data_IF_748713418320
#
_entry.id   IF_748713418320
#
_cell.length_a   1.000
_cell.length_b   1.000
_cell.length_c   1.000
_cell.angle_alpha   90.00
_cell.angle_beta   90.00
_cell.angle_gamma   90.00
#
_symmetry.space_group_name_H-M   'P 1'
#
loop_
_entity.id
_entity.type
_entity.pdbx_description
1 polymer ?
#
# COMPACT_ATOMS: atom_id res chain seq x y z
N UNK A 1 2.31 14.94 27.57
CA UNK A 1 1.79 13.98 27.34
C UNK A 1 1.88 13.60 25.71
N UNK A 2 2.38 12.72 25.49
CA UNK A 2 2.19 11.69 24.08
C UNK A 2 0.98 11.80 23.62
N UNK A 3 0.80 12.32 22.41
CA UNK A 3 -0.83 11.96 21.82
C UNK A 3 -0.69 10.61 21.38
N UNK A 4 -1.98 9.93 21.42
CA UNK A 4 -2.36 8.16 21.66
C UNK A 4 -2.00 8.76 19.90
N UNK A 5 -0.88 7.57 19.71
CA UNK A 5 -1.10 7.18 18.14
C UNK A 5 -2.07 5.99 17.97
N UNK A 6 -2.69 6.39 16.82
CA UNK A 6 -3.62 5.41 15.92
C UNK A 6 -2.90 4.44 15.13
N UNK A 7 -3.40 3.53 16.13
CA UNK A 7 -2.28 1.88 16.51
C UNK A 7 -3.11 0.69 14.91
N UNK A 8 -4.28 1.87 14.40
CA UNK A 8 -4.83 0.55 13.32
C UNK A 8 -5.11 -0.83 14.06
N UNK A 9 -5.40 -0.76 15.11
CA UNK A 9 -6.33 -2.02 15.24
C UNK A 9 -7.26 -2.09 15.20
N UNK A 10 -8.33 -2.88 15.48
CA UNK A 10 -10.00 -4.09 14.97
C UNK A 10 -10.73 -2.11 14.88
N UNK A 11 -10.57 -2.05 16.20
CA UNK A 11 -11.58 -1.15 17.04
C UNK A 11 -11.47 0.11 16.47
N UNK A 12 -10.40 0.67 16.11
CA UNK A 12 -9.67 2.00 15.39
C UNK A 12 -10.36 1.88 14.01
N UNK A 13 -9.81 0.62 13.25
CA UNK A 13 -10.32 0.72 11.85
C UNK A 13 -12.15 0.63 11.68
N UNK A 14 -12.82 -0.12 12.96
CA UNK A 14 -14.52 -0.30 12.98
C UNK A 14 -14.72 1.19 13.46
N UNK A 15 -14.19 2.04 14.18
CA UNK A 15 -14.75 3.43 14.71
C UNK A 15 -14.45 4.01 13.54
N UNK A 16 -13.43 4.01 12.45
CA UNK A 16 -13.37 4.93 11.25
C UNK A 16 -13.50 4.80 10.02
N UNK A 17 -15.16 3.49 10.22
CA UNK A 17 -15.62 3.03 8.95
C UNK A 17 -15.10 2.25 7.94
N UNK A 18 -14.06 1.32 8.71
CA UNK A 18 -13.24 1.12 7.46
C UNK A 18 -13.50 -0.64 7.13
N UNK A 19 -13.13 -1.42 8.05
CA UNK A 19 -13.43 -3.01 8.76
C UNK A 19 -14.42 -3.17 9.79
N UNK A 20 -15.41 -4.39 9.98
CA UNK A 20 -15.88 -4.87 10.70
C UNK A 20 -15.69 -5.66 11.64
N UNK A 21 -15.00 -5.16 13.07
CA UNK A 21 -14.50 -5.65 13.99
C UNK A 21 -15.06 -7.56 14.31
N UNK A 22 -16.33 -7.67 13.83
CA UNK A 22 -17.02 -8.73 14.25
C UNK A 22 -17.53 -9.44 13.38
N UNK A 23 -16.62 -9.33 11.96
CA UNK A 23 -16.72 -10.27 10.92
C UNK A 23 -16.14 -11.75 11.08
N UNK A 24 -17.49 -12.96 10.52
CA UNK A 24 -17.30 -13.81 11.44
C UNK A 24 -16.06 -15.61 11.19
N UNK A 25 -15.09 -14.54 9.98
CA UNK A 25 -14.08 -15.24 9.26
C UNK A 25 -12.99 -14.72 10.38
N UNK A 26 -12.28 -15.17 11.20
CA UNK A 26 -10.72 -15.80 11.40
C UNK A 26 -10.02 -15.55 10.32
N UNK A 27 -9.36 -13.78 10.66
CA UNK A 27 -7.85 -13.63 9.35
C UNK A 27 -8.50 -12.92 8.23
N UNK A 28 -9.83 -12.87 8.15
CA UNK A 28 -10.40 -11.78 7.12
C UNK A 28 -10.54 -10.65 8.20
N UNK A 29 -10.76 -9.48 6.90
CA UNK A 29 -11.61 -8.50 7.28
C UNK A 29 -12.98 -8.20 6.26
N UNK A 30 -14.36 -8.13 7.00
CA UNK A 30 -15.23 -7.68 6.25
C UNK A 30 -15.42 -6.11 5.83
N UNK A 31 -14.97 -5.06 4.95
CA UNK A 31 -14.72 -4.05 4.70
C UNK A 31 -15.87 -3.39 4.97
N UNK A 32 -16.36 -2.43 5.21
CA UNK A 32 -17.62 -1.60 5.38
C UNK A 32 -17.31 -0.94 4.46
N UNK A 33 -18.27 0.23 3.66
CA UNK A 33 -18.89 0.80 2.85
C UNK A 33 -17.90 1.65 2.23
N UNK A 34 -17.74 2.53 3.90
CA UNK A 34 -16.76 3.62 3.32
C UNK A 34 -15.20 2.84 3.29
N UNK A 35 -14.41 2.41 3.67
CA UNK A 35 -13.62 1.63 3.66
C UNK A 35 -13.33 0.79 2.50
N UNK A 36 -14.39 0.35 1.91
CA UNK A 36 -14.38 -0.54 0.54
C UNK A 36 -14.32 0.72 -0.40
N UNK A 37 -14.98 1.49 -0.11
CA UNK A 37 -14.73 3.21 -1.46
C UNK A 37 -13.49 3.54 -1.31
N UNK A 38 -12.71 3.57 0.03
CA UNK A 38 -11.60 4.19 0.08
C UNK A 38 -10.52 3.23 -0.55
N UNK A 39 -10.91 2.12 -0.44
CA UNK A 39 -9.83 0.94 -1.12
C UNK A 39 -9.71 0.95 -2.81
N UNK A 40 -11.14 0.92 -3.04
CA UNK A 40 -11.37 1.22 -4.34
C UNK A 40 -10.73 1.88 -5.28
N UNK A 41 -10.91 3.38 -4.28
CA UNK A 41 -10.08 4.73 -5.19
C UNK A 41 -8.54 4.32 -4.92
N UNK A 42 -8.02 3.30 -4.34
CA UNK A 42 -6.34 3.04 -3.90
C UNK A 42 -6.43 2.44 -5.69
N UNK A 43 -7.30 1.29 -5.52
CA UNK A 43 -7.21 -0.13 -6.62
C UNK A 43 -7.05 1.25 -7.82
N UNK A 44 -8.40 1.78 -7.82
CA UNK A 44 -8.20 3.48 -9.26
C UNK A 44 -6.88 3.28 -10.13
N UNK A 45 -6.26 4.13 -8.57
CA UNK A 45 -5.31 4.93 -9.07
C UNK A 45 -4.05 3.66 -9.63
N UNK A 46 -3.90 2.96 -8.92
CA UNK A 46 -2.92 1.92 -9.46
C UNK A 46 -3.11 1.48 -10.34
N UNK A 47 -4.70 0.93 -10.75
CA UNK A 47 -5.19 0.03 -12.15
C UNK A 47 -4.85 1.41 -13.23
N UNK A 48 -5.00 2.92 -12.88
CA UNK A 48 -4.60 3.62 -14.13
C UNK A 48 -3.23 3.68 -14.14
N UNK A 49 -2.66 3.59 -13.84
CA UNK A 49 -1.03 3.78 -13.36
C UNK A 49 -0.61 2.34 -14.57
N UNK A 50 -1.03 1.32 -13.99
CA UNK A 50 -0.36 0.36 -15.13
C UNK A 50 -1.02 0.18 -16.54
N UNK A 51 -2.31 0.69 -16.87
CA UNK A 51 -2.79 0.59 -17.54
C UNK A 51 -2.34 1.85 -18.60
N UNK A 52 -1.26 2.96 -18.22
CA UNK A 52 -0.66 3.46 -19.15
C UNK A 52 0.67 3.07 -19.63
N UNK A 53 1.00 1.81 -18.96
CA UNK A 53 2.16 1.20 -19.30
C UNK A 53 2.40 -0.11 -20.00
N UNK A 54 0.80 -0.15 -20.52
CA UNK A 54 -0.16 -1.33 -21.48
C UNK A 54 -0.15 -2.38 -20.69
N UNK A 55 -0.45 -2.36 -19.21
CA UNK A 55 -0.88 -3.37 -18.26
C UNK A 55 -2.37 -3.49 -18.94
N UNK A 56 -2.72 -5.10 -19.25
CA UNK A 56 -4.32 -5.21 -19.13
C UNK A 56 -4.39 -5.83 -17.82
N UNK A 57 -5.92 -5.76 -17.19
CA UNK A 57 -6.76 -6.29 -16.15
C UNK A 57 -7.23 -7.55 -16.58
N UNK A 58 -6.96 -8.64 -15.74
CA UNK A 58 -7.36 -9.74 -15.60
C UNK A 58 -8.28 -10.33 -14.83
N UNK A 59 -9.54 -10.85 -14.81
CA UNK A 59 -10.38 -11.32 -13.79
C UNK A 59 -9.90 -13.03 -14.06
N UNK A 60 -9.10 -13.45 -12.69
CA UNK A 60 -9.05 -14.31 -12.39
C UNK A 60 -9.61 -15.03 -11.37
N UNK A 61 -10.12 -16.80 -11.40
CA UNK A 61 -10.78 -16.96 -9.88
C UNK A 61 -9.45 -17.48 -8.75
N UNK A 62 -10.19 -17.04 -7.88
CA UNK A 62 -9.38 -17.17 -6.38
C UNK A 62 -8.68 -18.88 -6.55
N UNK A 63 -9.20 -19.59 -7.38
CA UNK A 63 -9.33 -21.43 -7.21
C UNK A 63 -7.81 -21.54 -8.03
N UNK A 64 -7.04 -22.35 -8.00
CA UNK A 64 -6.14 -22.72 -8.62
C UNK A 64 -5.76 -24.36 -8.46
N UNK A 65 -5.29 -25.13 -9.63
CA UNK A 65 -4.90 -26.53 -9.47
C UNK A 65 -4.10 -27.15 -8.10
N UNK A 66 -4.01 -27.64 -8.05
CA UNK A 66 -3.20 -28.05 -6.53
C UNK A 66 -1.71 -28.25 -7.53
N UNK A 67 -2.07 -29.22 -8.03
CA UNK A 67 -0.75 -29.76 -9.48
C UNK A 67 -0.04 -28.46 -9.55
N UNK A 68 -0.72 -27.20 -9.93
CA UNK A 68 0.32 -26.04 -10.43
C UNK A 68 0.91 -25.39 -8.82
N UNK A 69 0.15 -25.44 -8.20
CA UNK A 69 0.80 -24.96 -6.75
C UNK A 69 1.75 -26.07 -6.21
N UNK A 70 1.85 -27.01 -6.82
CA UNK A 70 2.99 -28.10 -6.13
C UNK A 70 4.13 -28.04 -7.13
N UNK A 71 3.82 -27.82 -8.28
CA UNK A 71 5.12 -27.34 -9.23
C UNK A 71 5.58 -25.77 -8.47
N UNK A 72 4.93 -24.68 -8.39
CA UNK A 72 5.24 -23.65 -8.10
C UNK A 72 6.31 -23.97 -6.83
N UNK A 73 5.75 -24.89 -5.58
CA UNK A 73 6.19 -25.59 -4.41
C UNK A 73 7.97 -26.10 -4.50
N UNK A 74 8.14 -26.17 -5.91
CA UNK A 74 9.86 -26.78 -6.22
C UNK A 74 10.64 -25.52 -6.02
N UNK A 75 10.36 -24.28 -6.75
CA UNK A 75 10.45 -23.07 -6.49
C UNK A 75 10.27 -22.18 -4.96
N UNK A 76 9.75 -23.11 -4.13
CA UNK A 76 9.04 -21.96 -3.07
C UNK A 76 8.69 -23.05 -2.34
N UNK A 77 9.75 -23.48 -1.08
CA UNK A 77 9.31 -24.68 -0.56
C UNK A 77 8.39 -24.58 0.63
N UNK A 78 8.07 -23.25 0.98
CA UNK A 78 7.42 -23.03 2.19
C UNK A 78 5.87 -22.47 2.51
N UNK A 79 5.67 -22.85 1.11
CA UNK A 79 3.89 -22.29 -0.04
C UNK A 79 3.40 -23.36 0.38
N UNK A 80 3.67 -24.96 0.80
CA UNK A 80 2.80 -25.82 -0.02
C UNK A 80 2.19 -25.91 1.48
N UNK A 81 2.70 -25.83 2.76
CA UNK A 81 2.20 -25.64 4.02
C UNK A 81 1.37 -24.78 4.68
N UNK A 82 0.65 -24.02 3.55
CA UNK A 82 -0.10 -22.53 4.15
C UNK A 82 -0.54 -22.42 3.23
N UNK A 83 -0.82 -23.51 2.26
CA UNK A 83 -2.25 -23.09 1.36
C UNK A 83 -3.64 -23.43 1.96
N UNK A 84 -4.62 -22.92 1.35
CA UNK A 84 -6.06 -23.77 1.72
C UNK A 84 -6.54 -24.54 0.82
N UNK A 85 -7.17 -25.72 0.82
CA UNK A 85 -7.31 -26.42 -0.09
C UNK A 85 -9.16 -26.40 -0.07
N UNK A 86 -10.19 -26.10 -1.20
CA UNK A 86 -11.13 -26.26 -1.17
C UNK A 86 -11.45 -27.42 -1.53
N UNK A 87 -12.28 -28.23 -0.92
CA UNK A 87 -12.84 -29.59 -1.49
C UNK A 87 -14.38 -29.08 -1.57
N UNK A 88 -14.80 -29.97 -2.69
CA UNK A 88 -15.73 -30.48 -3.40
C UNK A 88 -16.86 -31.49 -2.54
N UNK A 89 -18.03 -31.26 -2.56
CA UNK A 89 -19.14 -32.63 -2.14
C UNK A 89 -19.11 -33.83 -2.46
N UNK A 90 -18.18 -33.59 -3.69
CA UNK A 90 -17.85 -35.13 -4.68
C UNK A 90 -15.83 -35.56 -4.75
N UNK A 91 -16.04 -36.71 -3.82
CA UNK A 91 -14.76 -37.12 -3.63
C UNK A 91 -14.12 -37.19 -4.63
N UNK A 92 -14.41 -37.02 -5.72
CA UNK A 92 -14.13 -37.95 -6.80
C UNK A 92 -13.65 -36.41 -7.85
N UNK A 93 -14.04 -35.52 -7.32
CA UNK A 93 -13.13 -34.18 -7.59
C UNK A 93 -11.48 -33.96 -7.56
N UNK A 94 -11.16 -33.66 -8.45
CA UNK A 94 -9.83 -32.96 -8.13
C UNK A 94 -9.92 -31.73 -7.42
N UNK A 95 -8.95 -31.63 -6.15
CA UNK A 95 -8.63 -30.49 -5.22
C UNK A 95 -8.31 -29.78 -5.74
N UNK A 96 -8.73 -28.49 -5.52
CA UNK A 96 -8.03 -27.38 -6.28
C UNK A 96 -7.75 -26.78 -4.64
N UNK A 97 -7.05 -25.78 -4.74
CA UNK A 97 -6.18 -24.27 -3.76
C UNK A 97 -6.60 -23.48 -4.30
N UNK A 98 -6.74 -22.19 -2.90
CA UNK A 98 -7.07 -20.99 -2.53
C UNK A 98 -5.99 -20.29 -2.95
N UNK A 99 -6.18 -19.80 -4.19
CA UNK A 99 -4.29 -19.00 -4.35
C UNK A 99 -4.07 -18.36 -3.33
N UNK A 100 -2.63 -18.55 -3.17
CA UNK A 100 -1.61 -17.48 -2.33
C UNK A 100 -0.76 -16.48 -3.03
N UNK A 101 -1.14 -16.70 -4.23
CA UNK A 101 -0.41 -15.66 -5.02
C UNK A 101 -0.33 -16.10 -6.68
N UNK A 102 -0.07 -15.10 -7.85
CA UNK A 102 -0.15 -15.16 -8.97
C UNK A 102 0.38 -16.00 -10.19
N UNK A 103 1.72 -16.24 -9.34
CA UNK A 103 2.54 -16.79 -10.56
C UNK A 103 2.59 -18.33 -11.46
N UNK A 104 1.76 -19.01 -10.54
CA UNK A 104 2.04 -20.33 -11.03
C UNK A 104 0.14 -20.25 -11.79
N UNK A 105 -0.35 -19.09 -11.78
CA UNK A 105 -1.95 -19.29 -12.19
C UNK A 105 -1.75 -18.48 -13.72
N UNK A 106 -1.10 -17.40 -13.44
CA UNK A 106 -0.71 -16.76 -14.98
C UNK A 106 0.33 -16.90 -15.58
N UNK A 107 1.21 -17.88 -15.17
CA UNK A 107 2.11 -19.02 -16.25
C UNK A 107 1.52 -19.49 -16.77
N UNK A 108 0.03 -20.55 -16.48
CA UNK A 108 -0.35 -21.18 -17.17
C UNK A 108 -1.55 -20.27 -18.23
N UNK A 109 -1.56 -19.21 -17.99
CA UNK A 109 -2.30 -18.67 -19.07
C UNK A 109 -1.54 -17.87 -19.57
N UNK A 110 -0.19 -17.43 -19.75
CA UNK A 110 0.33 -17.02 -20.74
C UNK A 110 1.34 -18.17 -21.20
N UNK A 111 1.09 -19.56 -20.96
CA UNK A 111 1.33 -20.75 -21.65
C UNK A 111 0.40 -20.79 -22.84
N UNK A 112 -0.91 -20.57 -22.32
CA UNK A 112 -1.74 -21.06 -23.15
C UNK A 112 -1.93 -19.96 -24.06
N UNK A 113 -1.80 -18.67 -24.14
CA UNK A 113 -2.01 -17.98 -25.14
C UNK A 113 -0.36 -17.83 -26.19
N UNK A 114 0.86 -18.18 -25.41
CA UNK A 114 1.86 -18.41 -27.01
C UNK A 114 1.79 -19.40 -27.34
N UNK A 115 0.59 -20.31 -27.45
CA UNK A 115 0.00 -21.80 -28.47
C UNK A 115 -0.72 -21.39 -28.92
N UNK A 116 -1.43 -19.98 -28.54
CA UNK A 116 -2.38 -19.33 -29.70
C UNK A 116 -2.15 -18.73 -30.56
N UNK A 117 -1.11 -18.44 -30.19
CA UNK A 117 -0.11 -17.32 -31.35
C UNK A 117 -0.06 -15.89 -30.89
N UNK A 118 0.30 -15.43 -29.32
CA UNK A 118 0.09 -14.39 -28.79
C UNK A 118 1.50 -14.34 -28.77
N UNK A 119 2.24 -13.02 -28.81
CA UNK A 119 3.79 -12.90 -28.79
C UNK A 119 3.75 -11.99 -27.57
N UNK A 120 4.94 -12.19 -26.85
CA UNK A 120 5.22 -11.83 -26.00
C UNK A 120 5.59 -10.00 -26.65
N UNK A 121 5.88 -8.78 -25.34
CA UNK A 121 6.34 -8.93 -23.73
C UNK A 121 4.38 -8.86 -23.68
N UNK A 122 4.33 -10.11 -22.66
CA UNK A 122 2.91 -10.24 -21.98
C UNK A 122 3.19 -9.08 -20.11
N UNK A 123 1.88 -8.25 -20.52
CA UNK A 123 1.90 -7.43 -18.95
C UNK A 123 0.37 -7.51 -18.69
N UNK A 124 0.37 -8.20 -17.55
CA UNK A 124 -1.43 -7.87 -17.10
C UNK A 124 -0.92 -8.02 -15.45
N UNK A 125 -2.13 -7.51 -14.87
CA UNK A 125 -2.84 -6.99 -13.88
C UNK A 125 -3.79 -8.16 -13.16
N UNK A 126 -4.14 -8.15 -11.85
CA UNK A 126 -5.07 -8.80 -11.22
C UNK A 126 -5.15 -8.41 -9.65
N UNK A 127 -6.30 -8.01 -9.34
CA UNK A 127 -7.13 -8.03 -8.13
C UNK A 127 -8.22 -8.89 -7.85
N UNK A 128 -7.44 -9.64 -6.11
CA UNK A 128 -8.25 -11.06 -5.91
C UNK A 128 -8.08 -11.09 -4.38
N UNK A 129 -8.91 -12.11 -4.18
CA UNK A 129 -8.68 -12.80 -3.08
C UNK A 129 -7.48 -13.56 -2.85
N UNK A 130 -6.69 -13.66 -2.21
CA UNK A 130 -5.66 -14.78 -1.76
C UNK A 130 -5.38 -15.16 -0.33
N UNK A 131 -4.93 -16.88 -0.18
CA UNK A 131 -4.99 -17.46 1.24
C UNK A 131 -3.84 -17.83 1.62
N UNK A 132 -3.14 -17.60 2.76
CA UNK A 132 -2.23 -18.14 3.37
C UNK A 132 -2.30 -18.68 4.45
N UNK A 133 -2.41 -19.82 5.40
CA UNK A 133 -2.40 -20.18 6.43
C UNK A 133 -1.61 -19.85 7.04
N UNK A 134 -1.45 -18.12 7.79
CA UNK A 134 -0.47 -17.89 8.85
C UNK A 134 -0.28 -18.79 10.45
N UNK A 135 0.34 -19.22 10.56
CA UNK A 135 0.25 -19.53 12.35
C UNK A 135 0.62 -18.89 13.27
N UNK A 136 0.35 -17.84 13.11
CA UNK A 136 0.51 -16.57 14.21
C UNK A 136 -0.98 -16.30 14.03
N UNK A 137 -0.93 -15.04 15.27
CA UNK A 137 -2.22 -14.32 15.56
C UNK A 137 -2.11 -13.34 14.50
N UNK A 138 -3.69 -12.95 14.11
CA UNK A 138 -4.23 -12.40 12.58
C UNK A 138 -4.68 -10.64 13.47
N UNK A 139 -3.88 -9.47 12.51
CA UNK A 139 -4.21 -7.93 12.64
C UNK A 139 -5.22 -7.96 11.39
N UNK A 140 -5.95 -7.15 11.36
CA UNK A 140 -6.95 -6.87 9.99
C UNK A 140 -6.07 -5.62 9.46
N UNK A 141 -6.28 -6.23 8.26
CA UNK A 141 -4.92 -5.41 6.99
C UNK A 141 -3.69 -5.44 7.06
N UNK A 142 -2.75 -5.96 8.30
CA UNK A 142 -2.08 -6.29 8.76
C UNK A 142 -0.89 -7.61 8.22
N UNK A 143 -2.13 -8.59 8.74
CA UNK A 143 -1.89 -10.04 8.87
C UNK A 143 -2.97 -10.77 8.74
N UNK A 144 -3.31 -10.98 7.59
CA UNK A 144 -4.89 -11.75 7.00
C UNK A 144 -4.54 -12.93 6.45
N UNK A 145 -5.55 -13.99 6.64
CA UNK A 145 -5.45 -15.29 6.28
C UNK A 145 -5.63 -15.33 5.17
N UNK A 146 -6.85 -14.69 4.99
CA UNK A 146 -7.85 -14.03 3.84
C UNK A 146 -7.30 -12.93 3.26
N UNK A 147 -6.44 -12.26 2.32
CA UNK A 147 -6.44 -11.00 1.76
C UNK A 147 -6.86 -10.34 1.00
N UNK A 148 -7.79 -9.28 0.88
CA UNK A 148 -8.33 -8.74 0.13
C UNK A 148 -8.12 -7.44 0.29
N UNK A 149 -8.13 -6.28 -0.72
CA UNK A 149 -7.75 -6.53 -1.99
C UNK A 149 -5.86 -7.28 -1.86
N UNK A 150 -5.77 -8.12 -2.81
CA UNK A 150 -3.90 -8.21 -3.27
C UNK A 150 -4.22 -8.33 -4.83
N UNK A 151 -3.15 -6.98 -5.05
CA UNK A 151 -3.19 -6.44 -6.18
C UNK A 151 -1.96 -6.87 -7.02
N UNK A 152 -1.49 -7.90 -7.84
CA UNK A 152 -0.77 -7.93 -8.47
C UNK A 152 -0.71 -8.16 -10.35
N UNK A 153 0.40 -7.44 -10.42
CA UNK A 153 1.15 -7.40 -11.52
C UNK A 153 2.08 -8.00 -11.94
N UNK A 154 2.19 -8.85 -13.33
CA UNK A 154 3.28 -9.68 -13.55
C UNK A 154 3.91 -9.10 -15.69
N UNK A 155 4.98 -9.09 -15.59
CA UNK A 155 5.40 -9.03 -17.47
C UNK A 155 6.03 -10.39 -17.22
N UNK A 156 6.15 -10.36 -18.53
CA UNK A 156 6.98 -11.75 -19.30
C UNK A 156 7.96 -11.16 -20.50
N UNK A 157 8.61 -11.43 -20.78
CA UNK A 157 9.55 -10.98 -21.86
C UNK A 157 10.90 -11.53 -22.05
N UNK A 158 10.98 -11.39 -22.99
CA UNK A 158 12.47 -11.66 -24.21
C UNK A 158 13.66 -10.79 -24.06
N UNK A 159 14.95 -11.09 -23.26
CA UNK A 159 15.85 -10.22 -22.86
C UNK A 159 16.11 -9.33 -21.75
N UNK A 160 15.92 -8.17 -22.21
CA UNK A 160 16.28 -6.94 -20.53
C UNK A 160 14.53 -6.23 -20.05
N UNK A 161 14.19 -6.97 -19.04
CA UNK A 161 13.35 -6.07 -18.26
C UNK A 161 13.43 -4.55 -17.64
N UNK A 162 14.51 -4.37 -17.57
CA UNK A 162 14.65 -3.30 -16.60
C UNK A 162 14.04 -2.11 -16.64
N UNK A 163 13.17 -1.72 -18.12
CA UNK A 163 12.27 -0.68 -18.31
C UNK A 163 10.78 -1.65 -17.51
N UNK A 164 10.52 -2.66 -17.51
CA UNK A 164 9.93 -3.27 -16.86
C UNK A 164 9.49 -3.02 -15.38
N UNK A 165 10.97 -3.22 -14.97
CA UNK A 165 10.94 -3.41 -13.26
C UNK A 165 11.31 -1.73 -13.25
N UNK A 166 11.98 -0.64 -13.33
CA UNK A 166 12.16 0.39 -13.62
C UNK A 166 10.44 1.09 -13.67
N UNK A 167 9.73 1.06 -14.50
CA UNK A 167 7.83 1.18 -14.02
C UNK A 167 7.30 0.23 -13.05
N UNK A 168 7.53 -0.53 -12.61
CA UNK A 168 6.94 -1.24 -11.32
C UNK A 168 7.48 -0.69 -10.39
N UNK A 169 8.47 -0.30 -10.03
CA UNK A 169 9.11 0.68 -9.21
C UNK A 169 8.96 2.27 -8.89
N UNK A 170 7.99 2.86 -10.53
CA UNK A 170 7.89 3.67 -10.24
C UNK A 170 6.16 3.65 -9.93
N UNK A 171 5.84 2.56 -10.40
CA UNK A 171 4.10 3.00 -10.16
C UNK A 171 3.99 3.07 -8.30
N UNK A 172 4.94 2.25 -7.55
CA UNK A 172 4.81 2.31 -6.26
C UNK A 172 5.08 3.03 -5.71
N UNK A 173 6.04 3.93 -6.07
CA UNK A 173 6.40 5.55 -5.26
C UNK A 173 5.99 6.55 -6.05
N UNK A 174 5.49 6.84 -7.79
CA UNK A 174 4.99 7.59 -7.56
C UNK A 174 3.33 7.47 -7.22
N UNK A 175 2.86 6.57 -7.20
CA UNK A 175 1.33 7.04 -6.78
C UNK A 175 1.21 6.85 -5.34
N UNK A 176 1.63 5.90 -5.06
CA UNK A 176 1.80 6.11 -3.11
C UNK A 176 2.32 7.81 -2.48
N UNK A 177 3.26 7.98 -3.26
CA UNK A 177 3.22 9.45 -3.20
C UNK A 177 2.37 10.48 -3.17
N UNK A 178 1.60 10.80 -4.48
CA UNK A 178 0.65 11.21 -4.66
C UNK A 178 -0.92 10.93 -4.17
N UNK A 179 -0.89 10.08 -3.04
CA UNK A 179 -1.80 9.90 -2.18
C UNK A 179 -1.18 9.99 -0.80
N UNK A 180 0.10 10.90 -0.60
CA UNK A 180 0.36 11.44 1.01
C UNK A 180 0.95 10.11 1.72
N UNK A 181 1.28 9.03 0.79
CA UNK A 181 2.17 8.18 1.54
C UNK A 181 3.49 7.95 1.29
N UNK A 182 4.31 8.44 2.41
CA UNK A 182 5.82 8.71 1.66
C UNK A 182 6.47 6.86 2.08
N UNK A 183 7.74 7.29 1.32
CA UNK A 183 8.11 5.66 0.77
C UNK A 183 9.52 5.82 0.83
N UNK A 184 10.29 4.79 1.01
CA UNK A 184 11.79 4.79 0.54
C UNK A 184 11.69 3.32 -0.31
N UNK A 185 12.65 3.29 -1.66
CA UNK A 185 13.16 1.90 -2.36
C UNK A 185 14.12 1.32 -2.13
N UNK A 186 13.69 0.32 -1.78
CA UNK A 186 15.03 -0.84 -1.34
C UNK A 186 15.51 -1.89 -2.48
N UNK A 187 16.27 -2.11 -2.31
CA UNK A 187 17.04 -3.54 -2.80
C UNK A 187 17.06 -4.57 -1.47
N UNK A 188 16.65 -5.42 -1.48
CA UNK A 188 16.69 -6.54 -0.38
C UNK A 188 18.30 -7.20 -0.17
N UNK A 189 18.88 -7.18 0.57
CA UNK A 189 20.23 -7.99 0.74
C UNK A 189 19.61 -9.37 0.67
N UNK A 190 20.72 -9.90 -0.21
CA UNK A 190 20.72 -11.50 0.09
C UNK A 190 22.00 -11.93 0.97
N UNK A 191 21.60 -13.14 1.62
CA UNK A 191 22.75 -13.94 2.69
C UNK A 191 23.57 -14.42 1.33
N UNK A 192 25.10 -14.18 1.15
CA UNK A 192 25.92 -14.30 0.72
C UNK A 192 25.85 -16.24 0.15
N UNK A 193 25.84 -16.66 -0.89
CA UNK A 193 25.70 -18.06 -0.97
C UNK A 193 24.32 -18.87 -1.06
N UNK A 194 23.28 -17.54 -0.34
CA UNK A 194 22.18 -18.65 -0.45
C UNK A 194 21.27 -19.13 -1.61
N UNK A 195 21.31 -20.50 -1.87
CA UNK A 195 21.16 -20.99 -2.83
C UNK A 195 19.66 -20.82 -2.84
N UNK A 196 19.29 -21.35 -4.21
CA UNK A 196 17.62 -21.31 -4.17
C UNK A 196 16.52 -19.80 -3.91
N UNK A 197 17.27 -19.23 -4.13
CA UNK A 197 16.13 -17.41 -4.02
C UNK A 197 14.72 -17.92 -4.83
N UNK A 198 14.17 -17.25 -4.83
CA UNK A 198 12.56 -17.28 -5.21
C UNK A 198 12.73 -16.30 -6.35
N UNK A 199 13.50 -15.31 -6.29
CA UNK A 199 13.60 -14.06 -7.03
C UNK A 199 15.38 -14.21 -7.19
N UNK A 200 16.07 -13.54 -8.44
CA UNK A 200 17.14 -12.82 -8.66
C UNK A 200 17.71 -12.28 -7.81
N UNK A 201 16.65 -10.83 -7.78
CA UNK A 201 16.22 -9.70 -6.70
C UNK A 201 15.12 -9.18 -6.35
N UNK A 202 15.06 -8.77 -5.46
CA UNK A 202 13.89 -8.23 -5.01
C UNK A 202 13.96 -6.71 -4.52
N UNK A 203 12.99 -5.72 -5.17
CA UNK A 203 13.05 -4.35 -4.45
C UNK A 203 11.64 -4.75 -3.70
N UNK A 204 11.65 -3.56 -2.79
CA UNK A 204 10.62 -3.38 -1.71
C UNK A 204 9.91 -1.71 -1.72
N UNK A 205 8.77 -0.89 -1.63
CA UNK A 205 9.12 0.23 -1.01
C UNK A 205 8.73 -0.23 0.65
N UNK A 206 8.81 0.85 1.20
CA UNK A 206 9.43 0.61 2.81
C UNK A 206 8.28 2.10 2.98
N UNK A 207 7.43 2.13 3.89
CA UNK A 207 7.35 3.19 4.73
C UNK A 207 7.57 2.94 6.25
N UNK A 208 7.93 4.26 6.90
CA UNK A 208 8.18 4.08 8.16
C UNK A 208 6.76 4.82 8.88
N UNK A 209 6.31 4.19 9.85
CA UNK A 209 5.13 4.42 10.76
C UNK A 209 5.14 5.93 11.73
N UNK A 210 4.55 6.53 12.07
CA UNK A 210 4.42 7.17 13.22
C UNK A 210 4.95 6.86 14.47
N UNK A 211 4.51 5.36 14.79
CA UNK A 211 5.31 4.94 15.82
C UNK A 211 6.82 4.35 16.12
N UNK A 212 7.38 4.59 14.71
CA UNK A 212 8.61 4.40 14.95
C UNK A 212 9.31 2.76 14.48
N UNK A 213 8.50 2.04 13.62
CA UNK A 213 8.52 0.80 12.90
C UNK A 213 8.75 1.17 11.35
N UNK A 214 9.04 0.15 10.90
CA UNK A 214 8.81 -0.14 9.11
C UNK A 214 8.01 -1.06 8.63
N UNK A 215 7.01 -1.02 7.85
CA UNK A 215 6.70 -1.78 7.27
C UNK A 215 6.69 -1.90 5.44
N UNK A 216 7.11 -2.92 4.75
CA UNK A 216 6.96 -3.12 3.21
C UNK A 216 5.63 -3.24 3.05
N UNK A 217 5.17 -2.25 2.10
CA UNK A 217 4.02 -2.15 1.34
C UNK A 217 4.30 -2.89 0.15
N UNK A 218 4.85 -2.95 -0.87
CA UNK A 218 4.86 -3.70 -2.11
C UNK A 218 6.79 -4.18 -2.58
N UNK A 219 6.24 -5.28 -3.49
CA UNK A 219 7.61 -5.65 -3.35
C UNK A 219 7.47 -6.33 -5.13
N UNK A 220 8.45 -5.70 -5.65
CA UNK A 220 9.14 -6.08 -6.75
C UNK A 220 10.02 -7.48 -7.13
N UNK A 221 9.66 -8.19 -7.70
CA UNK A 221 10.32 -9.64 -7.81
C UNK A 221 10.89 -9.91 -9.06
N UNK A 222 12.41 -10.09 -9.35
CA UNK A 222 12.82 -9.98 -10.92
C UNK A 222 13.09 -11.93 -10.75
N UNK A 223 12.04 -12.50 -11.18
CA UNK A 223 12.27 -14.06 -11.56
C UNK A 223 12.69 -14.58 -11.79
N UNK A 224 13.60 -14.08 -12.92
CA UNK A 224 14.34 -15.00 -14.33
C UNK A 224 13.01 -15.53 -14.87
N UNK A 225 13.84 -17.01 -15.29
CA UNK A 225 13.07 -17.85 -15.87
C UNK A 225 12.43 -18.83 -15.88
N UNK A 226 12.89 -19.54 -14.25
CA UNK A 226 12.39 -20.20 -13.98
C UNK A 226 10.91 -20.75 -13.47
N UNK A 227 10.13 -19.68 -13.61
CA UNK A 227 8.40 -20.01 -13.87
C UNK A 227 8.34 -20.65 -15.29
N UNK A 228 9.26 -19.61 -16.09
CA UNK A 228 8.74 -19.85 -17.58
C UNK A 228 9.17 -21.48 -17.54
N UNK A 229 10.00 -21.63 -17.75
CA UNK A 229 10.65 -23.16 -17.51
C UNK A 229 10.26 -24.20 -16.70
N UNK A 230 9.33 -23.96 -15.23
CA UNK A 230 8.75 -25.16 -14.83
C UNK A 230 7.11 -25.18 -15.51
N UNK A 231 6.77 -23.72 -16.29
CA UNK A 231 5.12 -23.77 -17.06
C UNK A 231 5.13 -23.79 -18.23
N UNK A 232 6.48 -23.86 -19.31
CA UNK A 232 6.53 -23.83 -20.44
C UNK A 232 6.31 -22.38 -21.43
N UNK A 233 6.57 -21.41 -20.10
CA UNK A 233 6.19 -20.38 -21.36
C UNK A 233 7.39 -19.53 -22.10
N UNK A 234 7.39 -20.44 -23.32
CA UNK A 234 8.65 -20.12 -23.79
C UNK A 234 7.92 -19.75 -25.37
N UNK A 235 9.07 -18.63 -25.69
CA UNK A 235 8.23 -17.66 -27.16
C UNK A 235 9.52 -18.46 -28.27
N UNK A 236 9.27 -18.89 -29.07
CA UNK A 236 10.57 -19.63 -30.12
C UNK A 236 11.47 -20.30 -29.48
N UNK A 237 10.95 -21.38 -28.55
CA UNK A 237 11.92 -22.35 -27.85
C UNK A 237 12.74 -21.13 -26.92
N UNK A 238 12.83 -19.90 -26.48
CA UNK A 238 13.01 -19.63 -25.28
C UNK A 238 12.57 -19.08 -24.33
N UNK A 239 12.90 -19.64 -23.06
CA UNK A 239 12.15 -18.95 -21.99
C UNK A 239 11.95 -17.92 -21.77
N UNK A 240 10.76 -17.04 -21.73
CA UNK A 240 10.77 -15.35 -21.12
C UNK A 240 11.26 -15.39 -19.64
N UNK A 241 11.75 -14.32 -19.40
CA UNK A 241 11.72 -13.53 -18.34
C UNK A 241 10.96 -13.19 -17.67
N UNK A 242 10.91 -13.27 -16.33
CA UNK A 242 9.26 -12.90 -15.48
C UNK A 242 9.98 -11.97 -14.58
N UNK A 243 8.77 -10.75 -14.16
CA UNK A 243 8.77 -10.16 -13.24
C UNK A 243 7.24 -9.42 -12.14
N UNK A 244 6.87 -9.99 -10.91
CA UNK A 244 6.05 -9.90 -10.69
C UNK A 244 5.75 -8.54 -9.18
N UNK A 245 4.71 -7.97 -9.32
CA UNK A 245 4.49 -6.87 -8.64
C UNK A 245 3.35 -7.30 -7.49
N UNK A 246 3.55 -7.02 -6.37
CA UNK A 246 2.26 -7.07 -5.78
C UNK A 246 2.20 -6.13 -4.65
N UNK A 247 0.78 -5.73 -4.19
CA UNK A 247 0.87 -4.97 -2.64
C UNK A 247 -1.04 -5.81 -2.05
N UNK A 248 -0.95 -5.76 -0.65
CA UNK A 248 -2.06 -6.00 -0.01
C UNK A 248 -3.07 -4.95 0.95
N UNK A 249 -4.05 -4.81 1.24
CA UNK A 249 -4.53 -4.30 2.16
C UNK A 249 -3.95 -2.97 3.30
N UNK A 250 -2.69 -4.16 3.01
CA UNK A 250 -1.29 -3.46 4.52
C UNK A 250 -1.12 -1.80 3.69
N UNK A 251 -0.97 -1.60 2.21
CA UNK A 251 -0.90 -0.44 1.45
C UNK A 251 -1.72 0.85 2.12
N UNK A 252 -3.25 -0.15 2.08
CA UNK A 252 -4.18 0.96 2.48
C UNK A 252 -4.24 1.41 3.90
N UNK A 253 -3.79 0.44 4.79
CA UNK A 253 -3.68 0.23 6.09
C UNK A 253 -2.19 1.70 6.01
N UNK A 254 -1.19 1.58 5.89
CA UNK A 254 -0.37 2.63 5.91
C UNK A 254 -1.18 4.01 5.74
N UNK A 255 -1.69 4.03 4.65
CA UNK A 255 -1.99 5.42 4.16
C UNK A 255 -3.18 5.98 5.10
N UNK A 256 -3.88 5.13 5.87
CA UNK A 256 -4.91 5.07 7.27
C UNK A 256 -3.73 5.89 8.11
N UNK A 257 -2.91 4.93 8.63
CA UNK A 257 -2.10 5.12 9.89
C UNK A 257 -1.62 6.97 9.75
N UNK A 258 -0.99 7.23 8.30
CA UNK A 258 0.01 8.31 8.17
C UNK A 258 -1.12 9.56 8.05
N UNK A 259 -2.63 8.98 7.92
CA UNK A 259 -3.53 9.85 7.93
C UNK A 259 -4.43 10.51 9.02
N UNK A 260 -4.28 9.33 10.10
CA UNK A 260 -4.76 9.74 11.63
C UNK A 260 -3.46 10.48 12.40
N UNK A 261 -3.20 11.40 12.13
CA UNK A 261 -1.80 12.38 12.91
C UNK A 261 -2.96 12.91 14.07
N UNK A 262 -3.81 12.70 13.81
CA UNK A 262 -5.04 13.20 15.02
C UNK A 262 -5.89 12.10 15.35
N UNK A 263 -6.51 11.14 16.10
CA UNK A 263 -7.05 10.29 16.11
C UNK A 263 -8.37 10.42 16.15
N UNK A 264 -8.66 11.56 16.28
CA UNK A 264 -10.31 12.00 16.27
C UNK A 264 -10.65 12.86 15.46
N UNK A 265 -9.74 13.46 14.55
CA UNK A 265 -10.10 14.34 13.35
C UNK A 265 -9.06 13.19 12.33
N UNK A 266 -8.92 11.80 11.27
CA UNK A 266 -8.36 11.83 10.52
C UNK A 266 -8.58 12.94 9.04
N UNK A 267 -7.65 12.93 8.48
CA UNK A 267 -7.93 13.99 7.48
C UNK A 267 -7.09 12.55 6.23
N UNK A 268 -7.79 12.56 5.05
CA UNK A 268 -7.76 11.31 3.69
C UNK A 268 -7.32 12.76 2.77
N UNK A 269 -5.95 12.22 2.14
CA UNK A 269 -5.42 12.48 0.85
C UNK A 269 -6.51 12.72 -0.11
N UNK A 270 -7.31 14.00 -0.62
CA UNK A 270 -8.10 14.23 -1.49
C UNK A 270 -8.58 12.89 -2.40
N UNK A 271 -7.12 12.52 -3.29
CA UNK A 271 -7.64 11.77 -3.90
C UNK A 271 -7.87 10.13 -3.82
N UNK A 272 -7.99 10.01 -2.64
CA UNK A 272 -7.99 8.33 -2.52
C UNK A 272 -9.84 9.04 -1.25
N UNK A 273 -9.68 9.76 -0.88
CA UNK A 273 -11.23 9.90 0.13
C UNK A 273 -12.72 9.56 -0.47
N UNK A 274 -12.77 8.72 0.19
CA UNK A 274 -14.49 8.49 -0.46
C UNK A 274 -15.42 9.82 -0.47
N UNK A 275 -15.09 10.58 0.73
CA UNK A 275 -16.02 12.05 0.63
C UNK A 275 -14.61 13.28 0.45
N UNK A 276 -14.76 13.87 -0.06
CA UNK A 276 -13.77 15.05 -0.49
C UNK A 276 -14.14 16.01 0.31
N UNK A 277 -15.95 16.15 0.28
CA UNK A 277 -16.49 17.60 1.12
C UNK A 277 -17.56 16.73 1.74
N UNK A 278 -17.61 16.84 3.54
CA UNK A 278 -18.40 16.20 3.63
C UNK A 278 -19.57 17.94 4.47
N UNK A 279 -20.78 17.89 3.98
CA UNK A 279 -21.71 18.63 3.86
C UNK A 279 -22.62 18.19 4.77
N UNK A 280 -22.72 19.38 6.14
CA UNK A 280 -23.21 19.09 6.96
C UNK A 280 -24.20 20.30 7.74
N UNK A 281 -25.31 20.16 7.69
CA UNK A 281 -26.66 20.94 8.10
C UNK A 281 -26.65 21.23 9.48
N UNK A 282 -26.42 22.47 9.93
CA UNK A 282 -26.48 22.80 11.11
C UNK A 282 -27.57 22.70 12.04
N UNK A 283 -28.91 22.90 11.40
CA UNK A 283 -30.08 22.37 11.65
C UNK A 283 -31.15 22.02 10.76
N UNK A 284 -31.95 21.11 10.99
CA UNK A 284 -32.92 19.84 10.21
C UNK A 284 -32.84 20.35 9.05
N UNK A 285 -33.07 21.84 9.39
CA UNK A 285 -34.72 22.33 8.18
C UNK A 285 -33.04 22.56 6.86
N UNK A 286 -31.97 22.48 6.64
CA UNK A 286 -30.75 22.65 6.05
C UNK A 286 -30.71 21.51 5.42
N UNK A 287 -31.26 20.36 5.57
CA UNK A 287 -30.68 19.39 4.84
C UNK A 287 -31.07 19.37 2.93
N UNK A 288 -32.26 19.82 2.72
CA UNK A 288 -32.48 19.96 1.66
C UNK A 288 -31.72 20.77 0.87
N UNK A 289 -31.23 22.14 1.71
CA UNK A 289 -30.20 22.98 0.56
C UNK A 289 -28.58 22.23 0.63
N UNK A 290 -28.97 21.29 1.65
CA UNK A 290 -27.03 20.49 1.97
C UNK A 290 -26.91 19.71 0.45
N UNK A 291 -28.11 18.77 0.94
CA UNK A 291 -28.49 18.06 -0.68
C UNK A 291 -28.24 18.50 -1.98
N UNK A 292 -28.89 19.52 -2.49
CA UNK A 292 -28.66 20.44 -3.66
C UNK A 292 -27.27 20.68 -3.90
N UNK A 293 -26.49 20.76 -2.70
CA UNK A 293 -24.67 21.65 -2.59
C UNK A 293 -23.93 20.72 -3.12
N UNK A 294 -24.61 19.25 -2.47
CA UNK A 294 -23.68 18.09 -2.32
C UNK A 294 -23.81 17.10 -4.01
N UNK A 295 -25.26 17.27 -4.53
CA UNK A 295 -24.88 17.08 -5.98
C UNK A 295 -24.14 17.87 -6.80
N UNK A 296 -24.88 19.36 -6.87
CA UNK A 296 -23.66 20.46 -7.20
C UNK A 296 -21.92 19.82 -7.50
N UNK A 297 -21.53 19.58 -6.19
CA UNK A 297 -20.07 19.14 -5.83
C UNK A 297 -19.95 17.90 -7.09
N UNK A 298 -21.30 16.41 -6.64
CA UNK A 298 -20.75 15.29 -7.40
C UNK A 298 -20.82 15.65 -9.36
N UNK A 299 -22.00 16.48 -9.48
CA UNK A 299 -21.60 16.78 -11.17
C UNK A 299 -20.41 17.77 -11.47
N UNK A 300 -19.48 18.47 -10.40
CA UNK A 300 -18.17 18.66 -10.47
C UNK A 300 -17.10 17.64 -10.50
N UNK A 301 -17.34 16.51 -10.22
CA UNK A 301 -16.72 15.37 -10.01
C UNK A 301 -15.85 15.75 -8.40
N UNK A 302 -16.61 16.36 -7.56
CA UNK A 302 -16.16 16.30 -6.00
C UNK A 302 -17.25 15.32 -5.36
N UNK A 303 -16.40 14.14 -4.61
CA UNK A 303 -17.77 13.24 -4.00
C UNK A 303 -17.66 14.21 -2.73
N UNK A 304 -18.95 14.08 -2.71
CA UNK A 304 -19.63 14.82 -1.32
C UNK A 304 -20.75 13.96 -0.60
N UNK A 305 -20.65 13.92 0.38
CA UNK A 305 -21.97 13.54 1.24
C UNK A 305 -22.16 14.27 2.42
N UNK A 306 -23.78 14.42 2.57
CA UNK A 306 -24.33 14.79 3.33
C UNK A 306 -24.82 14.25 4.17
N UNK A 307 -23.96 14.76 5.79
CA UNK A 307 -24.32 14.06 7.36
C UNK A 307 -25.64 15.03 7.82
N UNK A 308 -26.67 14.84 7.21
CA UNK A 308 -27.74 15.17 7.53
C UNK A 308 -29.40 14.63 8.57
N UNK A 309 -28.40 13.22 9.38
CA UNK A 309 -29.32 12.18 9.67
C UNK A 309 -30.30 13.54 11.04
N UNK A 310 -30.77 12.35 11.81
CA UNK A 310 -32.04 12.81 12.98
C UNK A 310 -31.03 13.27 14.03
N UNK A 311 -30.04 12.57 14.01
CA UNK A 311 -29.15 12.91 15.48
C UNK A 311 -28.72 13.94 15.25
N UNK A 312 -28.29 14.84 16.61
CA UNK A 312 -28.16 16.11 16.73
C UNK A 312 -27.12 16.72 16.36
N UNK A 313 -26.69 17.78 16.03
CA UNK A 313 -26.00 18.52 15.30
C UNK A 313 -24.11 18.03 15.75
N UNK A 314 -24.03 17.67 16.92
CA UNK A 314 -22.66 17.10 17.79
C UNK A 314 -22.40 16.03 17.16
N UNK A 315 -22.99 15.12 17.07
CA UNK A 315 -23.33 13.51 16.10
C UNK A 315 -23.32 13.34 14.83
N UNK A 316 -23.64 14.48 14.22
CA UNK A 316 -23.11 14.80 12.63
C UNK A 316 -21.78 14.81 12.23
N UNK A 317 -21.40 15.67 13.37
CA UNK A 317 -20.52 16.89 13.13
C UNK A 317 -19.06 15.53 13.56
N UNK A 318 -19.59 14.73 14.33
CA UNK A 318 -18.66 13.45 15.11
C UNK A 318 -18.21 12.31 13.68
N UNK A 319 -19.44 12.12 13.15
CA UNK A 319 -19.30 11.27 12.26
C UNK A 319 -18.85 11.79 11.06
N UNK A 320 -19.20 13.24 10.37
CA UNK A 320 -18.43 13.27 9.31
C UNK A 320 -16.59 13.38 9.11
N UNK A 321 -16.55 13.84 10.76
CA UNK A 321 -14.80 13.88 11.10
C UNK A 321 -14.60 12.32 10.97
N UNK A 322 -15.29 11.48 11.50
CA UNK A 322 -14.71 9.95 11.78
C UNK A 322 -14.74 9.60 10.20
N UNK A 323 -14.94 10.06 9.03
CA UNK A 323 -14.82 9.37 7.69
C UNK A 323 -13.52 10.58 6.85
N UNK A 324 -12.61 11.03 7.72
CA UNK A 324 -11.45 11.81 7.04
C UNK A 324 -11.98 12.49 5.94
N UNK A 325 -12.93 12.89 6.23
CA UNK A 325 -13.09 14.05 4.90
C UNK A 325 -12.10 15.01 4.92
N UNK A 326 -11.51 15.65 3.64
CA UNK A 326 -10.60 16.74 3.75
C UNK A 326 -11.16 17.97 4.09
N UNK A 327 -12.30 18.35 3.44
CA UNK A 327 -12.90 19.56 3.15
C UNK A 327 -14.51 19.20 4.13
N UNK A 328 -14.78 20.61 4.51
CA UNK A 328 -16.48 20.39 5.42
C UNK A 328 -16.72 22.01 4.55
N UNK A 329 -18.34 21.00 4.32
CA UNK A 329 -19.04 22.73 3.91
C UNK A 329 -20.37 22.35 5.23
N UNK A 330 -20.30 23.35 5.48
CA UNK A 330 -21.31 23.72 7.04
C UNK A 330 -22.40 24.75 6.45
N UNK A 331 -23.55 24.26 6.87
CA UNK A 331 -24.92 24.81 6.22
C UNK A 331 -25.54 25.33 7.25
N UNK A 332 -25.22 26.83 7.58
CA UNK A 332 -25.81 27.49 8.71
C UNK A 332 -27.26 27.83 8.29
N UNK A 333 -27.94 27.65 9.48
CA UNK A 333 -29.51 27.93 9.51
C UNK A 333 -29.78 29.40 9.00
N UNK A 334 -31.29 29.63 9.43
CA UNK A 334 -31.96 30.68 8.83
C UNK A 334 -31.76 32.26 9.87
N UNK A 335 -31.27 31.52 10.67
CA UNK A 335 -30.78 32.58 12.22
C UNK A 335 -29.70 33.36 12.24
N UNK A 336 -28.93 32.43 11.29
CA UNK A 336 -27.12 32.90 11.14
C UNK A 336 -27.53 33.28 9.40
N UNK A 337 -28.44 33.96 8.82
CA UNK A 337 -28.56 33.77 7.31
C UNK A 337 -28.09 32.99 6.36
N UNK A 338 -28.40 31.85 7.29
CA UNK A 338 -27.97 30.17 5.91
C UNK A 338 -26.98 30.49 5.51
N UNK A 339 -25.50 31.28 6.15
CA UNK A 339 -24.20 31.36 5.38
C UNK A 339 -23.62 29.72 4.88
N UNK A 340 -22.55 29.56 4.31
CA UNK A 340 -22.20 28.33 3.97
C UNK A 340 -20.76 28.72 4.46
N UNK A 341 -20.14 27.97 5.29
CA UNK A 341 -19.18 28.05 5.51
C UNK A 341 -18.25 26.90 5.17
N UNK A 342 -17.29 26.80 4.01
CA UNK A 342 -16.16 26.32 3.78
C UNK A 342 -14.95 25.66 4.52
N UNK A 343 -14.11 25.00 5.05
CA UNK A 343 -13.13 24.87 6.07
C UNK A 343 -12.62 23.63 6.15
N UNK A 344 -11.20 23.59 6.20
CA UNK A 344 -10.69 22.14 6.95
C UNK A 344 -11.84 21.25 8.29
N UNK A 345 -12.49 21.94 9.18
CA UNK A 345 -13.14 21.35 10.05
C UNK A 345 -14.47 21.83 10.19
N UNK A 346 -15.50 21.34 10.75
CA UNK A 346 -16.80 21.73 10.87
C UNK A 346 -16.91 23.07 11.81
N UNK A 347 -18.19 24.11 11.08
CA UNK A 347 -18.33 25.06 11.71
C UNK A 347 -17.37 26.48 11.01
N UNK A 348 -15.82 25.84 11.17
CA UNK A 348 -15.12 26.99 10.24
C UNK A 348 -14.58 27.21 9.16
N UNK A 349 -13.85 28.16 8.63
CA UNK A 349 -13.38 28.15 7.45
C UNK A 349 -14.37 29.89 6.99
N UNK A 350 -14.32 29.70 5.30
CA UNK A 350 -14.85 31.13 4.73
C UNK A 350 -16.01 30.98 4.28
N UNK A 351 -16.95 32.34 4.67
CA UNK A 351 -17.68 32.47 3.77
C UNK A 351 -17.56 31.86 2.29
N UNK A 352 -18.88 31.39 1.69
CA UNK A 352 -18.61 31.48 0.36
C UNK A 352 -20.49 31.42 0.07
N UNK A 353 -20.54 31.67 -1.17
CA UNK A 353 -21.77 31.70 -1.83
C UNK A 353 -22.25 30.23 -2.50
N UNK A 354 -23.31 29.93 -2.82
CA UNK A 354 -23.60 28.88 -3.94
C UNK A 354 -22.96 28.63 -5.11
N UNK A 355 -22.94 29.24 -5.63
CA UNK A 355 -22.27 29.37 -7.08
C UNK A 355 -20.67 29.33 -6.66
N UNK A 356 -20.19 29.44 -5.58
CA UNK A 356 -18.63 29.39 -5.74
C UNK A 356 -18.45 28.33 -5.24
N UNK A 357 -18.95 27.33 -4.37
CA UNK A 357 -18.82 26.30 -3.39
C UNK A 357 -17.91 25.04 -4.48
N UNK A 358 -18.04 24.84 -5.73
CA UNK A 358 -17.67 23.76 -6.57
C UNK A 358 -15.87 24.30 -7.16
N UNK A 359 -16.39 25.70 -7.24
CA UNK A 359 -14.50 25.96 -7.57
C UNK A 359 -13.54 26.20 -6.54
N UNK A 360 -14.07 26.70 -5.36
CA UNK A 360 -13.42 27.08 -3.89
C UNK A 360 -12.84 25.73 -3.46
N UNK A 361 -14.07 24.41 -3.42
CA UNK A 361 -14.02 23.41 -3.19
C UNK A 361 -12.61 22.56 -3.64
N UNK A 362 -12.91 22.45 -5.19
CA UNK A 362 -11.69 21.86 -5.91
C UNK A 362 -10.16 22.76 -5.57
N UNK A 363 -10.68 24.27 -5.76
CA UNK A 363 -8.76 25.07 -5.48
C UNK A 363 -8.63 24.68 -3.71
N UNK A 364 -9.45 24.19 -3.04
CA UNK A 364 -8.38 24.03 -1.45
C UNK A 364 -8.68 22.69 -1.30
N UNK A 365 -8.99 21.77 -2.26
CA UNK A 365 -8.49 20.01 -2.27
C UNK A 365 -7.50 20.21 -2.59
N UNK A 366 -7.27 20.79 -4.05
CA UNK A 366 -5.29 20.80 -4.86
C UNK A 366 -4.81 21.10 -3.85
N UNK A 367 -4.78 22.28 -2.95
CA UNK A 367 -3.84 23.01 -2.18
C UNK A 367 -3.80 21.74 -1.28
N UNK A 368 -4.68 21.43 -0.28
CA UNK A 368 -4.36 20.57 0.58
C UNK A 368 -3.84 18.98 0.51
N UNK A 369 -4.45 18.61 -0.50
CA UNK A 369 -3.37 17.58 -1.10
C UNK A 369 -1.68 17.72 -1.54
N UNK A 370 -1.44 18.52 -2.26
CA UNK A 370 0.23 18.97 -1.84
C UNK A 370 0.31 19.60 -0.80
N UNK A 371 0.01 19.98 0.37
CA UNK A 371 0.10 20.55 1.71
C UNK A 371 0.74 19.01 2.70
N UNK A 372 -0.65 17.82 2.48
CA UNK A 372 -0.54 16.81 3.36
C UNK A 372 0.56 16.03 2.56
N UNK A 373 0.89 16.03 1.12
CA UNK A 373 2.20 15.09 0.71
C UNK A 373 3.23 15.70 1.23
N UNK A 374 3.79 16.68 0.75
CA UNK A 374 5.00 17.52 1.57
C UNK A 374 5.06 17.12 2.82
N UNK A 375 3.79 17.44 4.29
CA UNK A 375 4.48 17.06 5.43
C UNK A 375 4.24 16.01 6.01
N UNK A 376 3.82 14.39 4.82
CA UNK A 376 4.25 13.01 4.92
C UNK A 376 5.22 13.13 4.38
N UNK A 377 6.26 13.59 3.84
CA UNK A 377 7.51 13.51 3.29
C UNK A 377 8.49 13.96 4.22
N UNK A 378 8.41 15.37 4.65
CA UNK A 378 8.84 15.69 5.69
C UNK A 378 9.28 15.12 7.10
N UNK A 379 7.92 14.46 7.87
CA UNK A 379 7.75 13.70 8.53
C UNK A 379 8.60 12.32 8.54
N UNK A 380 8.62 12.07 7.04
CA UNK A 380 9.11 10.89 7.10
C UNK A 380 10.51 10.82 7.21
N UNK A 381 11.39 11.64 6.43
CA UNK A 381 13.11 12.22 6.36
C UNK A 381 13.19 12.17 8.05
N UNK A 382 12.43 12.82 9.01
CA UNK A 382 12.68 12.71 10.23
C UNK A 382 12.70 11.89 10.98
N UNK A 383 12.91 10.61 10.40
CA UNK A 383 12.38 9.62 10.92
C UNK A 383 13.62 8.33 10.52
N UNK A 384 14.71 8.92 9.69
CA UNK A 384 15.75 8.14 9.41
C UNK A 384 16.99 9.44 9.52
N UNK A 385 18.19 8.55 10.64
CA UNK A 385 18.92 8.97 11.14
C UNK A 385 19.88 8.27 10.53
N UNK A 386 21.11 9.46 10.19
CA UNK A 386 22.24 9.03 9.17
C UNK A 386 23.68 8.67 10.53
N UNK A 387 24.12 7.55 10.54
CA UNK A 387 25.11 7.23 11.55
C UNK A 387 26.40 6.42 10.24
N UNK A 388 27.64 6.99 11.03
CA UNK A 388 28.44 6.22 10.70
C UNK A 388 29.03 4.79 10.55
N UNK A 389 28.15 4.21 12.17
CA UNK A 389 28.91 2.98 12.53
C UNK A 389 26.89 1.91 12.73
N UNK A 390 27.19 0.99 12.76
CA UNK A 390 26.03 0.18 13.41
C UNK A 390 25.67 0.99 15.01
N UNK A 391 24.40 0.36 15.30
CA UNK A 391 24.01 0.98 16.11
C UNK A 391 23.98 -0.19 17.19
N UNK A 392 24.09 0.19 18.47
CA UNK A 392 24.17 -0.61 19.65
C UNK A 392 22.98 -0.21 20.26
N UNK A 393 22.32 -1.53 21.22
CA UNK A 393 21.34 -1.83 21.90
C UNK A 393 21.55 -0.54 22.58
N UNK A 394 22.15 0.72 23.40
CA UNK A 394 21.60 1.42 23.94
C UNK A 394 21.48 3.11 22.58
N UNK A 395 21.61 2.76 21.63
CA UNK A 395 21.17 3.56 20.83
C UNK A 395 19.24 4.06 20.65
N UNK A 396 18.94 2.32 20.45
CA UNK A 396 17.59 1.97 20.15
C UNK A 396 16.69 3.41 21.20
N UNK A 397 16.65 4.18 22.34
CA UNK A 397 15.62 5.16 22.43
C UNK A 397 16.03 6.09 21.80
N UNK A 398 16.76 6.70 20.92
CA UNK A 398 17.27 7.76 19.68
C UNK A 398 16.73 7.56 18.76
N UNK A 399 16.91 6.20 18.13
CA UNK A 399 16.51 6.10 16.60
C UNK A 399 14.87 6.41 16.37
N UNK A 400 14.63 7.68 15.92
CA UNK A 400 12.87 7.63 15.13
C UNK A 400 12.10 6.19 14.85
N UNK A 401 12.73 5.66 13.90
CA UNK A 401 12.28 4.57 13.46
C UNK A 401 13.26 3.96 12.41
N UNK A 402 14.47 4.32 11.32
CA UNK A 402 15.23 3.78 10.98
C UNK A 402 16.76 4.54 10.73
N UNK A 403 17.54 3.90 11.12
CA UNK A 403 19.14 4.66 10.77
C UNK A 403 19.56 3.92 9.11
N UNK A 404 20.72 5.09 8.55
CA UNK A 404 21.34 4.49 7.35
C UNK A 404 22.82 4.57 7.51
N UNK A 405 23.04 3.79 7.43
CA UNK A 405 24.35 3.35 7.74
C UNK A 405 25.26 2.82 6.38
N UNK A 406 26.41 3.32 6.33
CA UNK A 406 27.75 3.58 5.09
C UNK A 406 27.85 1.72 4.84
N UNK A 407 27.40 1.05 4.13
CA UNK A 407 27.59 -0.05 3.49
C UNK A 407 28.49 -0.52 2.68
N UNK A 408 29.50 -0.96 1.87
CA UNK A 408 30.23 -1.49 1.03
C UNK A 408 29.25 -2.87 0.35
N UNK A 409 29.26 -3.14 -0.81
CA UNK A 409 28.88 -4.26 -1.89
C UNK A 409 29.43 -5.95 -1.10
N UNK A 410 31.04 -5.76 -0.41
CA UNK A 410 31.54 -6.86 0.06
C UNK A 410 30.69 -8.13 0.86
N UNK A 411 30.80 -9.39 0.19
CA UNK A 411 29.96 -10.19 1.35
C UNK A 411 30.25 -10.66 2.36
N UNK A 412 30.79 -9.64 3.42
CA UNK A 412 31.48 -10.13 4.65
C UNK A 412 30.63 -9.09 5.77
N UNK A 413 30.88 -7.61 4.57
CA UNK A 413 29.98 -6.45 4.86
C UNK A 413 28.55 -6.68 4.57
N UNK A 414 27.98 -7.52 4.05
CA UNK A 414 26.64 -7.82 3.89
C UNK A 414 26.51 -9.03 5.03
N UNK A 415 26.98 -9.65 5.48
CA UNK A 415 26.65 -10.38 6.32
C UNK A 415 26.66 -10.08 8.13
N UNK A 416 27.72 -9.05 7.83
CA UNK A 416 27.93 -8.20 8.94
C UNK A 416 26.97 -7.30 9.34
N UNK A 417 25.61 -7.19 8.24
CA UNK A 417 24.77 -6.10 8.37
C UNK A 417 23.64 -7.12 8.54
N UNK A 418 23.05 -8.13 7.94
CA UNK A 418 22.42 -9.14 8.26
C UNK A 418 22.33 -9.87 9.51
N UNK A 419 23.27 -9.88 10.17
CA UNK A 419 23.85 -10.43 11.74
C UNK A 419 23.70 -9.35 12.50
N UNK A 420 22.84 -7.85 12.72
CA UNK A 420 22.63 -7.43 13.38
C UNK A 420 21.75 -8.01 14.50
N UNK A 421 21.79 -8.14 15.61
CA UNK A 421 20.58 -8.05 16.75
C UNK A 421 19.84 -6.72 17.49
N UNK A 422 19.97 -5.30 17.02
CA UNK A 422 19.60 -4.29 17.62
C UNK A 422 18.51 -3.85 16.69
N UNK A 423 18.73 -4.29 15.34
CA UNK A 423 17.51 -3.80 13.99
C UNK A 423 17.66 -4.60 13.13
N UNK A 424 16.56 -4.56 12.30
CA UNK A 424 16.42 -5.43 11.17
C UNK A 424 16.88 -4.99 10.03
N UNK A 425 17.35 -5.22 9.46
CA UNK A 425 17.70 -4.88 7.81
C UNK A 425 16.33 -4.64 7.23
N UNK A 426 16.29 -3.43 6.41
CA UNK A 426 15.31 -2.82 5.64
C UNK A 426 15.77 -3.34 4.25
N UNK A 427 17.00 -2.91 3.36
CA UNK A 427 17.22 -3.08 2.64
C UNK A 427 18.52 -1.78 2.16
N UNK A 428 19.32 -2.23 0.78
CA UNK A 428 19.76 -0.89 0.26
C UNK A 428 19.43 0.38 -0.17
N UNK A 429 19.17 1.40 0.00
CA UNK A 429 18.44 2.79 -0.51
C UNK A 429 18.35 2.17 -2.08
N UNK A 430 17.91 2.41 -3.17
CA UNK A 430 18.21 2.66 -4.15
C UNK A 430 18.16 4.49 -4.81
N UNK A 431 17.91 5.10 -4.01
CA UNK A 431 17.92 6.67 -4.92
C UNK A 431 16.83 6.31 -5.93
N UNK A 432 16.15 5.62 -6.73
CA UNK A 432 15.29 5.51 -7.68
C UNK A 432 14.07 5.77 -7.54
N UNK A 433 12.96 6.68 -8.39
CA UNK A 433 11.78 6.06 -9.17
C UNK A 433 10.49 6.21 -8.31
N UNK A 434 10.72 7.36 -7.83
CA UNK A 434 9.44 8.48 -7.61
C UNK A 434 9.32 8.21 -5.97
N UNK A 435 10.30 7.46 -5.11
CA UNK A 435 9.52 7.82 -3.98
C UNK A 435 10.03 9.18 -3.71
N UNK A 436 9.26 9.58 -2.27
CA UNK A 436 9.38 10.63 -1.90
C UNK A 436 10.43 10.76 -0.90
N UNK A 437 10.93 9.95 -0.89
CA UNK A 437 12.62 10.01 -0.34
C UNK A 437 13.50 9.17 -1.34
N UNK A 438 14.25 10.31 -2.12
CA UNK A 438 15.72 10.14 -2.42
C UNK A 438 16.60 9.98 -1.69
N UNK A 439 16.58 8.62 -0.92
CA UNK A 439 17.98 8.57 -0.23
C UNK A 439 19.09 9.09 -0.62
N UNK A 440 19.14 9.72 -1.39
CA UNK A 440 20.45 10.77 -2.26
C UNK A 440 22.00 9.70 -1.92
N UNK A 441 23.07 9.41 -3.15
CA UNK A 441 24.39 8.66 -2.98
C UNK A 441 25.30 9.43 -1.84
N UNK A 442 25.05 8.51 -0.98
CA UNK A 442 25.70 8.79 0.66
C UNK A 442 26.79 9.16 0.14
N UNK A 443 27.85 10.28 0.70
CA UNK A 443 28.59 10.73 -0.05
C UNK A 443 29.92 9.34 0.22
N UNK A 444 31.14 9.47 0.47
CA UNK A 444 31.86 8.22 -0.02
C UNK A 444 32.34 8.65 1.52
N UNK A 445 31.90 7.82 2.36
CA UNK A 445 32.11 7.27 3.99
C UNK A 445 32.66 6.00 4.20
N UNK A 446 33.30 5.79 4.91
CA UNK A 446 33.99 4.90 5.60
C UNK A 446 32.57 3.61 5.99
N UNK A 447 32.75 2.32 5.17
CA UNK A 447 32.16 1.24 5.42
C UNK A 447 32.02 0.70 7.03
N UNK A 448 30.86 0.56 7.29
CA UNK A 448 31.00 1.01 9.21
C UNK A 448 31.08 -0.94 9.36
N UNK A 449 31.74 -1.74 8.71
CA UNK A 449 32.27 -2.83 9.00
C UNK A 449 33.68 -3.37 8.22
N UNK A 450 34.14 -2.67 7.37
CA UNK A 450 35.57 -2.58 6.43
C UNK A 450 36.58 -1.42 6.47
N UNK A 451 35.81 -0.59 7.05
CA UNK A 451 36.24 0.99 6.93
C UNK A 451 36.76 1.71 5.79
N UNK A 452 36.45 0.84 4.45
CA UNK A 452 37.11 1.59 3.32
C UNK A 452 35.67 1.79 2.81
N UNK A 453 36.32 3.26 1.63
CA UNK A 453 35.57 3.98 1.27
C UNK A 453 34.20 3.99 0.44
N UNK A 454 32.60 4.04 0.69
CA UNK A 454 31.66 3.46 -0.19
C UNK A 454 30.70 4.29 -0.60
N UNK A 455 29.94 4.60 -1.46
CA UNK A 455 29.24 5.36 -1.88
C UNK A 455 27.97 4.86 -1.64
N UNK A 456 27.72 3.83 -0.87
CA UNK A 456 26.68 2.88 -1.00
C UNK A 456 26.29 2.51 0.88
N UNK A 457 24.91 2.78 0.91
CA UNK A 457 24.23 2.42 2.51
C UNK A 457 23.31 1.53 2.53
N UNK A 458 23.16 0.92 3.97
CA UNK A 458 21.86 0.40 4.11
C UNK A 458 21.19 0.65 4.86
N UNK A 459 19.95 0.65 4.83
CA UNK A 459 19.05 1.57 5.95
C UNK A 459 18.66 0.17 7.04
N UNK A 460 18.54 0.14 8.30
CA UNK A 460 18.37 -0.63 9.34
C UNK A 460 17.09 0.16 10.13
N UNK A 461 15.86 -0.85 10.97
CA UNK A 461 14.82 -0.34 11.32
C UNK A 461 14.27 -1.47 12.23
N UNK A 462 12.83 -1.00 13.33
CA UNK A 462 12.66 -1.61 13.50
C UNK A 462 11.72 -2.56 13.07
N UNK A 463 11.39 -3.45 12.65
CA UNK A 463 10.19 -3.96 11.61
C UNK A 463 8.63 -3.74 12.71
N UNK A 464 7.76 -3.48 12.01
CA UNK A 464 6.11 -3.81 12.71
C UNK A 464 6.06 -5.12 13.24
N UNK A 465 5.76 -5.01 14.50
CA UNK A 465 5.77 -6.29 15.47
C UNK A 465 4.64 -6.98 14.84
N UNK A 466 4.93 -8.15 14.57
CA UNK A 466 3.76 -9.25 13.39
C UNK A 466 4.31 -9.56 12.37
N UNK A 467 5.58 -9.07 11.83
CA UNK A 467 6.23 -10.15 10.65
C UNK A 467 7.41 -10.58 10.74
N UNK A 468 7.48 -11.68 12.10
CA UNK A 468 8.22 -12.25 12.23
C UNK A 468 7.94 -14.15 11.78
#
# INVERSE_FOLDING_TARGET
MTAATWTGDAAALQRSYIVSAKYPVSGASGWLPHGYALCSNVLDAFRAFFASGGYEELGLASAVPLDAMERQAGSIKSFLDRIYLLRSGDEQAEPVALASTIEAQISGVMAAWLREGHRPPFRVTTVRTVGRHEGHGTRPLWMERFVWPFFEAQAAFVGDGSADTSFMLHATGGVAAAMGLPTVAVERLKEPGAAGAYADRRHELVTLLPEGTSTTLTSVYELGTRFSETFGVHSDGVPLSMLNFGFSARLVLALLVHAHTDPDKPVYHPSIAPVQVAVVPAVAEGAGRAAALAAALDAHGIRAEVFGDQRGYRARTTRARAHGAPLFLTVEGPERGGVLLLGEDVGEGRTITETEVAARAAERLAVLGETLCRRAVDAHRERILDRAGFPEPGDLARIPAAVRVPLCTAAACVSAALDQDVLDVIGRPTGENGAAYDAGAAPDRPCAHCARPTGSSVLLGRKFRGEK
#
